data_IF_297904010087
#
_entry.id   IF_297904010087
#
_cell.length_a   1.000
_cell.length_b   1.000
_cell.length_c   1.000
_cell.angle_alpha   90.00
_cell.angle_beta   90.00
_cell.angle_gamma   90.00
#
_symmetry.space_group_name_H-M   'P 1'
#
loop_
_entity.id
_entity.type
_entity.pdbx_description
1 polymer ?
#
# COMPACT_ATOMS: atom_id res chain seq x y z
N UNK A 1 6.43 14.81 9.70
CA UNK A 1 7.22 12.91 10.06
C UNK A 1 7.87 12.64 8.91
N UNK A 2 9.64 12.24 9.06
CA UNK A 2 10.05 12.12 8.45
C UNK A 2 10.62 10.21 8.39
N UNK A 3 10.56 10.09 6.92
CA UNK A 3 10.67 8.58 6.49
C UNK A 3 11.45 7.65 8.21
N UNK A 4 12.73 8.13 8.53
CA UNK A 4 13.03 7.68 9.80
C UNK A 4 12.31 7.41 11.22
N UNK A 5 11.37 8.53 10.71
CA UNK A 5 10.54 8.66 12.05
C UNK A 5 8.87 7.06 12.18
N UNK A 6 8.63 7.33 11.10
CA UNK A 6 7.82 6.09 10.37
C UNK A 6 8.66 4.67 10.60
N UNK A 7 10.07 4.60 10.50
CA UNK A 7 10.60 3.41 10.24
C UNK A 7 10.90 2.92 12.07
N UNK A 8 10.69 4.02 12.74
CA UNK A 8 10.58 3.46 13.88
C UNK A 8 9.56 3.31 14.92
N UNK A 9 8.33 3.46 14.40
CA UNK A 9 6.93 3.72 14.89
C UNK A 9 6.15 1.66 14.66
N UNK A 10 7.22 0.94 14.15
CA UNK A 10 6.76 -0.52 13.94
C UNK A 10 7.13 -1.03 14.97
N UNK A 11 6.36 -1.75 15.88
CA UNK A 11 6.98 -2.44 16.80
C UNK A 11 8.31 -3.36 16.37
N UNK A 12 9.12 -3.79 17.16
CA UNK A 12 9.79 -5.26 17.34
C UNK A 12 9.11 -6.45 16.45
N UNK A 13 9.23 -6.19 15.17
CA UNK A 13 8.34 -7.30 14.48
C UNK A 13 9.42 -8.55 14.77
N UNK A 14 9.49 -9.45 15.42
CA UNK A 14 10.20 -10.79 15.68
C UNK A 14 9.99 -11.80 15.06
N UNK A 15 9.98 -11.66 13.75
CA UNK A 15 9.32 -13.49 12.66
C UNK A 15 10.31 -14.47 13.55
N UNK A 16 9.62 -15.44 13.36
CA UNK A 16 10.33 -17.07 13.64
C UNK A 16 11.71 -16.62 13.12
N UNK A 17 12.86 -17.32 13.48
CA UNK A 17 14.72 -17.35 12.65
C UNK A 17 14.19 -17.68 11.34
N UNK A 18 13.17 -18.66 10.74
CA UNK A 18 12.88 -19.25 9.73
C UNK A 18 12.62 -18.47 8.38
N UNK A 19 11.71 -17.33 8.64
CA UNK A 19 11.21 -16.46 7.79
C UNK A 19 12.28 -15.29 7.25
N UNK A 20 12.94 -15.00 8.47
CA UNK A 20 14.07 -13.66 8.14
C UNK A 20 15.21 -13.88 7.05
N UNK A 21 15.38 -14.90 6.32
CA UNK A 21 16.06 -14.92 5.33
C UNK A 21 15.53 -14.73 3.66
N UNK A 22 14.05 -14.69 4.08
CA UNK A 22 13.22 -14.27 2.73
C UNK A 22 12.52 -12.59 2.90
N UNK A 23 12.73 -12.18 3.89
CA UNK A 23 12.32 -10.78 4.20
C UNK A 23 13.35 -9.68 3.98
N UNK A 24 13.58 -8.77 2.90
CA UNK A 24 14.17 -7.49 2.94
C UNK A 24 14.20 -6.87 3.69
N UNK A 25 15.48 -6.02 4.06
CA UNK A 25 15.20 -4.91 5.20
C UNK A 25 14.59 -3.87 4.27
N UNK A 26 14.17 -2.75 5.31
CA UNK A 26 13.61 -1.56 5.41
C UNK A 26 14.25 -0.62 4.06
N UNK A 27 15.51 -0.56 4.29
CA UNK A 27 16.31 -0.29 3.53
C UNK A 27 16.63 -0.62 2.13
N UNK A 28 16.72 -1.42 1.88
CA UNK A 28 16.60 -2.55 0.43
C UNK A 28 15.14 -1.85 -0.11
N UNK A 29 13.84 -1.76 0.45
CA UNK A 29 12.90 -1.80 0.07
C UNK A 29 12.53 0.09 -0.11
N UNK A 30 13.11 0.64 0.44
CA UNK A 30 13.21 2.08 0.04
C UNK A 30 13.87 2.18 -1.42
N UNK A 31 15.19 1.52 -1.19
CA UNK A 31 15.99 1.26 -2.59
C UNK A 31 15.05 1.12 -4.00
N UNK A 32 14.52 0.07 -4.12
CA UNK A 32 13.77 -0.75 -5.00
C UNK A 32 12.64 0.29 -5.11
N UNK A 33 11.86 1.28 -4.42
CA UNK A 33 11.04 1.83 -4.49
C UNK A 33 11.59 3.23 -5.35
N UNK A 34 12.65 4.21 -4.77
CA UNK A 34 13.35 4.87 -5.48
C UNK A 34 13.91 4.28 -7.06
N UNK A 35 13.71 3.06 -7.40
CA UNK A 35 13.83 2.52 -8.65
C UNK A 35 13.11 2.45 -9.45
N UNK A 36 11.79 2.63 -8.55
CA UNK A 36 10.55 1.86 -9.33
C UNK A 36 9.53 0.73 -9.42
N UNK A 37 11.00 -0.13 -8.69
CA UNK A 37 10.46 -1.21 -8.13
C UNK A 37 9.34 -1.83 -7.59
N UNK A 38 8.05 -2.94 -8.08
CA UNK A 38 6.86 -3.52 -6.84
C UNK A 38 7.85 -4.51 -6.58
N UNK A 39 7.29 -3.66 -4.85
CA UNK A 39 7.63 -4.85 -4.02
C UNK A 39 6.37 -5.42 -3.08
N UNK A 40 6.70 -6.70 -2.55
CA UNK A 40 5.50 -6.91 -1.66
C UNK A 40 5.79 -6.71 -0.32
N UNK A 41 4.56 -6.00 0.43
CA UNK A 41 4.77 -5.59 1.72
C UNK A 41 3.75 -6.85 2.46
N UNK A 42 3.98 -7.49 3.68
CA UNK A 42 3.21 -8.48 4.05
C UNK A 42 3.12 -7.19 5.87
N UNK A 43 1.79 -7.66 6.24
CA UNK A 43 1.41 -6.96 7.63
C UNK A 43 1.87 -8.47 8.87
N UNK A 44 1.33 -8.08 10.09
CA UNK A 44 1.48 -8.88 10.85
C UNK A 44 -0.07 -9.97 11.12
N UNK A 45 0.58 -11.27 11.15
CA UNK A 45 -0.24 -11.80 11.95
C UNK A 45 -1.38 -12.08 12.39
N UNK A 46 -0.98 -11.46 13.14
CA UNK A 46 -2.43 -10.79 14.55
C UNK A 46 -3.40 -9.70 13.65
N UNK A 47 -2.66 -8.99 12.74
CA UNK A 47 -3.73 -8.15 12.04
C UNK A 47 -4.45 -8.46 10.98
N UNK A 48 -3.90 -8.29 9.62
CA UNK A 48 -4.71 -9.39 8.17
C UNK A 48 -4.13 -10.43 7.99
N UNK A 49 -2.53 -10.56 7.88
CA UNK A 49 -1.89 -11.66 7.82
C UNK A 49 -2.15 -11.51 6.11
N UNK A 50 -2.06 -10.70 5.11
CA UNK A 50 -1.50 -10.52 4.00
C UNK A 50 -0.31 -9.84 3.61
N UNK A 51 -0.43 -10.29 2.08
CA UNK A 51 0.66 -9.62 1.17
C UNK A 51 0.48 -8.30 -0.16
N UNK A 52 0.43 -7.44 0.39
CA UNK A 52 -0.08 -6.29 -0.63
C UNK A 52 1.11 -5.78 -1.58
N UNK A 53 1.15 -6.01 -3.18
CA UNK A 53 1.54 -5.93 -4.24
C UNK A 53 1.61 -3.99 -4.11
N UNK A 54 2.79 -3.72 -4.27
CA UNK A 54 2.83 -2.48 -3.34
C UNK A 54 3.86 -1.79 -4.69
N UNK A 55 4.12 -0.23 -5.36
CA UNK A 55 4.62 -0.13 -6.03
C UNK A 55 4.29 1.55 -5.86
N UNK A 56 5.78 3.01 -5.92
CA UNK A 56 5.21 4.01 -5.68
C UNK A 56 4.73 4.73 -7.13
N UNK A 57 3.37 5.52 -6.44
CA UNK A 57 2.37 5.98 -7.51
C UNK A 57 2.75 6.63 -8.76
N UNK A 58 4.04 7.17 -8.30
CA UNK A 58 4.34 8.39 -9.85
C UNK A 58 5.36 7.17 -10.26
N UNK A 59 5.78 6.28 -10.49
CA UNK A 59 5.85 4.49 -10.80
C UNK A 59 5.26 4.27 -11.88
N UNK A 60 3.94 4.48 -11.09
CA UNK A 60 2.65 2.92 -11.62
C UNK A 60 2.67 3.22 -13.03
N UNK A 61 2.67 1.98 -13.91
CA UNK A 61 2.30 2.24 -15.13
C UNK A 61 1.21 1.33 -15.66
N UNK A 62 1.16 1.50 -16.99
CA UNK A 62 -0.19 0.42 -17.40
C UNK A 62 -0.15 -1.12 -16.99
N UNK A 63 1.44 -1.36 -17.34
CA UNK A 63 1.66 -3.06 -17.41
C UNK A 63 1.72 -3.33 -15.86
N UNK A 64 2.31 -2.38 -15.10
CA UNK A 64 2.34 -2.29 -13.11
C UNK A 64 0.71 -2.66 -13.01
N UNK A 65 -0.12 -1.89 -13.08
CA UNK A 65 -1.44 -1.84 -12.94
C UNK A 65 -2.19 -3.57 -13.41
N UNK A 66 -1.96 -3.65 -14.58
CA UNK A 66 -1.95 -4.82 -15.40
C UNK A 66 -1.78 -6.14 -14.62
N UNK A 67 -0.48 -6.06 -13.73
CA UNK A 67 0.51 -7.20 -13.23
C UNK A 67 -0.52 -7.35 -11.86
N UNK A 68 -0.76 -6.18 -11.14
CA UNK A 68 -1.35 -6.02 -10.15
C UNK A 68 -2.71 -6.64 -10.30
N UNK A 69 -3.78 -6.70 -11.19
CA UNK A 69 -4.86 -6.89 -11.45
C UNK A 69 -4.69 -8.39 -11.27
N UNK A 70 -3.74 -9.13 -12.42
CA UNK A 70 -3.60 -10.22 -12.91
C UNK A 70 -3.33 -11.39 -11.67
N UNK A 71 -2.57 -10.81 -10.80
CA UNK A 71 -1.45 -11.86 -10.31
C UNK A 71 -2.31 -11.39 -8.95
N UNK A 72 -2.47 -9.82 -8.38
CA UNK A 72 -2.35 -9.84 -7.09
C UNK A 72 -3.86 -10.21 -6.87
N UNK A 73 -5.10 -9.93 -7.74
CA UNK A 73 -6.52 -9.84 -7.78
C UNK A 73 -7.28 -9.77 -6.73
N UNK A 74 -6.43 -8.92 -6.04
CA UNK A 74 -7.18 -7.79 -4.52
C UNK A 74 -8.08 -5.99 -5.42
N UNK A 75 -8.18 -5.51 -4.53
CA UNK A 75 -8.49 -4.13 -4.93
C UNK A 75 -7.54 -3.39 -5.26
N UNK A 76 -7.59 -2.98 -6.06
CA UNK A 76 -6.02 -1.82 -6.18
C UNK A 76 -6.70 -0.36 -5.79
N UNK A 77 -5.45 -0.09 -4.87
CA UNK A 77 -5.79 1.20 -4.27
C UNK A 77 -4.57 2.31 -3.80
N UNK A 78 -4.73 3.47 -4.11
CA UNK A 78 -4.35 4.96 -4.12
C UNK A 78 -4.14 5.24 -3.16
N UNK A 79 -3.44 5.23 -2.24
CA UNK A 79 -2.59 5.98 -0.75
C UNK A 79 -2.59 7.12 -1.12
N UNK A 80 -3.74 8.01 -0.26
CA UNK A 80 -3.62 9.83 -0.69
C UNK A 80 -3.89 10.53 0.74
N UNK A 81 -2.94 11.46 1.04
CA UNK A 81 -3.03 12.36 2.46
C UNK A 81 -4.86 12.92 2.15
N UNK A 82 -5.38 13.09 3.44
CA UNK A 82 -6.26 13.65 3.82
C UNK A 82 -6.62 15.28 2.77
N UNK A 83 -5.54 15.80 3.12
CA UNK A 83 -5.84 17.84 2.31
C UNK A 83 -5.59 16.80 0.46
N UNK A 84 -5.38 15.56 0.36
CA UNK A 84 -5.37 15.48 -0.91
C UNK A 84 -6.85 14.86 -1.51
N UNK A 85 -7.07 14.26 -1.01
CA UNK A 85 -8.39 13.29 -0.54
C UNK A 85 -9.89 14.94 -0.39
N UNK A 86 -9.43 16.23 0.28
CA UNK A 86 -10.16 17.36 0.18
C UNK A 86 -9.80 18.10 -0.89
N UNK A 87 -9.00 18.18 -1.55
CA UNK A 87 -8.33 19.19 -2.98
C UNK A 87 -9.38 17.97 -4.09
N UNK A 88 -9.24 16.82 -4.08
CA UNK A 88 -10.41 15.81 -5.06
C UNK A 88 -11.86 15.82 -4.81
N UNK A 89 -12.20 16.50 -3.45
CA UNK A 89 -13.97 16.23 -3.40
C UNK A 89 -14.38 14.71 -3.43
N UNK A 90 -13.47 13.67 -2.52
CA UNK A 90 -13.66 12.33 -2.47
C UNK A 90 -14.30 12.11 -1.90
N UNK A 91 -15.85 11.84 -1.55
CA UNK A 91 -16.68 11.07 -0.39
C UNK A 91 -15.96 10.31 -0.07
N UNK A 92 -16.49 9.75 1.31
CA UNK A 92 -15.95 8.36 1.64
C UNK A 92 -17.22 7.19 0.92
N UNK A 93 -16.74 5.83 0.62
CA UNK A 93 -17.67 5.11 0.19
C UNK A 93 -18.60 4.60 0.98
N UNK A 94 -18.65 4.46 2.02
CA UNK A 94 -19.53 4.15 2.97
C UNK A 94 -19.48 5.49 4.35
N UNK A 95 -21.01 6.02 4.69
CA UNK A 95 -21.07 7.05 5.54
C UNK A 95 -21.15 6.05 7.11
N UNK A 96 -21.37 4.62 7.05
CA UNK A 96 -21.48 3.47 8.10
C UNK A 96 -20.34 2.85 7.94
N UNK A 97 -18.99 2.97 8.30
CA UNK A 97 -17.80 2.14 8.17
C UNK A 97 -17.92 1.34 9.21
N UNK A 98 -18.54 -0.07 9.06
CA UNK A 98 -18.56 -1.48 9.96
C UNK A 98 -17.75 -2.26 9.68
N UNK A 99 -16.57 -2.31 8.49
CA UNK A 99 -15.46 -2.98 8.28
C UNK A 99 -14.55 -3.63 9.51
N UNK A 100 -14.02 -4.28 10.19
CA UNK A 100 -13.03 -4.54 11.18
C UNK A 100 -12.33 -3.62 11.23
N UNK A 101 -11.47 -3.15 10.14
CA UNK A 101 -10.32 -2.14 10.57
C UNK A 101 -10.39 -0.84 10.18
N UNK A 102 -12.12 -0.67 9.65
CA UNK A 102 -12.60 0.69 9.54
C UNK A 102 -11.57 1.68 8.49
N UNK A 103 -11.09 0.80 7.65
CA UNK A 103 -10.04 1.69 6.31
C UNK A 103 -11.28 2.51 6.06
N UNK A 104 -10.62 3.91 5.64
CA UNK A 104 -11.24 4.51 5.01
C UNK A 104 -11.25 4.79 3.65
N UNK A 105 -12.35 4.10 3.24
CA UNK A 105 -12.18 4.03 1.19
C UNK A 105 -13.04 5.26 0.90
N UNK A 106 -12.35 5.58 0.09
CA UNK A 106 -13.33 7.03 -0.99
C UNK A 106 -13.76 6.33 -1.89
N UNK A 107 -15.16 6.72 -2.52
CA UNK A 107 -15.53 6.30 -4.17
C UNK A 107 -13.85 6.13 -4.85
N UNK A 108 -14.64 5.60 -5.43
CA UNK A 108 -13.93 4.74 -6.93
C UNK A 108 -13.11 6.17 -7.80
N UNK A 109 -12.05 5.82 -8.16
CA UNK A 109 -11.85 7.00 -9.27
C UNK A 109 -11.24 6.38 -10.73
N UNK A 110 -10.86 7.07 -11.57
CA UNK A 110 -10.09 6.83 -13.07
C UNK A 110 -9.41 7.59 -13.60
N UNK A 111 -8.48 7.79 -14.28
CA UNK A 111 -8.13 8.56 -15.32
C UNK A 111 -8.54 9.48 -15.82
N UNK A 112 -8.73 10.53 -15.79
CA UNK A 112 -9.68 11.61 -16.48
C UNK A 112 -9.63 11.30 -17.98
N UNK A 113 -8.46 10.94 -18.62
CA UNK A 113 -7.98 10.81 -20.06
C UNK A 113 -7.32 9.42 -20.13
N UNK A 114 -7.41 8.66 -21.48
CA UNK A 114 -6.76 7.52 -21.75
C UNK A 114 -7.20 6.35 -21.58
N UNK A 115 -8.75 6.33 -21.01
CA UNK A 115 -9.40 5.32 -20.50
C UNK A 115 -10.43 5.14 -21.44
#
# INVERSE_FOLDING_TARGET
MSLRDMLRAFPKWSPDVQYRRYLSSPEEIIEDFRNGRMCIIVDDEERENEGDLVIPAQMATPDAINFMAKHGRGLICLALTPQRVEQLALPLMSADNASRHQTAFTVSIEAREGV
#
